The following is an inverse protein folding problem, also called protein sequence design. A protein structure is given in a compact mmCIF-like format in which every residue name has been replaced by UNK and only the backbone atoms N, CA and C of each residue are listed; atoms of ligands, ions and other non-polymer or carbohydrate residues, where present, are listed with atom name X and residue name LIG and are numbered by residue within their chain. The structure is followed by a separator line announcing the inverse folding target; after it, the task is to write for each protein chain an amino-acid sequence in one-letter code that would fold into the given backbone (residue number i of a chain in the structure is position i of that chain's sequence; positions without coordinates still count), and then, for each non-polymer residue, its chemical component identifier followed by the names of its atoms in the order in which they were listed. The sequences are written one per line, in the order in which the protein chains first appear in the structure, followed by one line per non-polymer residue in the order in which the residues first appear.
data_IF_416734442627
#
_entry.id   IF_416734442627
#
_cell.length_a   1.000
_cell.length_b   1.000
_cell.length_c   1.000
_cell.angle_alpha   90.00
_cell.angle_beta   90.00
_cell.angle_gamma   90.00
#
_symmetry.space_group_name_H-M   'P 1'
#
loop_
_entity.id
_entity.type
_entity.pdbx_description
1 polymer ?
#
# COMPACT_ATOMS: atom_id res chain seq x y z
N UNK A 1 -5.11 15.06 31.39
CA UNK A 1 -5.87 14.51 32.47
C UNK A 1 -6.66 13.48 31.55
N UNK A 2 -6.24 11.96 31.19
CA UNK A 2 -6.83 11.21 31.21
C UNK A 2 -7.96 10.43 32.25
N UNK A 3 -9.15 10.25 32.30
CA UNK A 3 -10.08 9.31 32.88
C UNK A 3 -10.41 8.48 32.07
N UNK A 4 -10.67 7.19 32.87
CA UNK A 4 -10.70 5.96 32.05
C UNK A 4 -12.38 5.64 31.74
N UNK A 5 -13.06 4.16 30.46
CA UNK A 5 -12.33 2.84 31.01
C UNK A 5 -11.79 2.20 29.89
N UNK A 6 -11.27 0.93 30.17
CA UNK A 6 -11.61 -0.41 29.08
C UNK A 6 -11.22 -0.35 27.99
N UNK A 7 -9.98 -0.43 27.51
CA UNK A 7 -8.99 -1.05 27.00
C UNK A 7 -7.69 -0.79 27.48
N UNK A 8 -6.53 -1.73 26.95
CA UNK A 8 -4.97 -1.48 27.15
C UNK A 8 -5.01 0.00 26.55
N UNK A 9 -4.79 0.86 26.43
CA UNK A 9 -4.49 1.97 26.24
C UNK A 9 -2.58 2.02 25.81
N UNK A 10 -2.15 1.99 24.96
CA UNK A 10 -0.60 2.81 25.26
C UNK A 10 -0.52 4.28 24.31
N UNK A 11 -0.16 5.21 25.14
CA UNK A 11 0.22 6.43 24.34
C UNK A 11 1.00 6.93 24.73
N UNK A 12 1.97 7.71 24.53
CA UNK A 12 3.48 7.66 24.39
C UNK A 12 4.32 9.53 23.60
N UNK A 13 5.10 10.37 23.86
CA UNK A 13 5.06 11.51 24.02
C UNK A 13 7.01 11.70 23.99
N UNK A 14 7.62 12.47 22.60
CA UNK A 14 9.03 12.30 22.60
C UNK A 14 9.04 13.67 22.62
N UNK A 15 10.80 14.05 22.88
CA UNK A 15 11.31 15.27 22.61
C UNK A 15 12.57 14.73 22.35
N UNK A 16 13.65 15.96 21.62
CA UNK A 16 14.53 15.86 20.76
C UNK A 16 15.65 15.37 21.37
N UNK A 17 16.44 13.80 21.09
CA UNK A 17 16.82 13.16 21.76
C UNK A 17 16.67 12.22 22.64
N UNK A 18 15.30 11.62 23.22
CA UNK A 18 14.24 10.54 23.38
C UNK A 18 14.56 10.01 22.24
N UNK A 19 14.32 8.07 22.47
CA UNK A 19 14.03 6.93 22.16
C UNK A 19 12.83 7.73 21.09
N UNK A 20 12.34 7.25 20.29
CA UNK A 20 11.01 7.27 19.44
C UNK A 20 9.86 6.85 20.34
N UNK A 21 9.10 7.38 20.06
CA UNK A 21 7.24 7.18 20.97
C UNK A 21 6.98 5.75 20.28
N UNK A 22 6.51 4.90 20.83
CA UNK A 22 6.14 3.46 20.35
C UNK A 22 5.20 3.13 21.08
N UNK A 23 3.71 2.00 20.84
CA UNK A 23 2.90 2.14 21.52
C UNK A 23 3.53 0.62 21.97
N UNK A 24 3.76 -0.40 20.91
CA UNK A 24 3.98 -1.52 21.52
C UNK A 24 5.24 -1.52 20.50
N UNK A 25 6.39 -2.21 20.65
CA UNK A 25 7.84 -2.69 20.39
C UNK A 25 7.98 -3.57 20.61
N UNK A 26 8.24 -4.69 19.54
CA UNK A 26 8.91 -6.06 19.30
C UNK A 26 9.90 -6.13 18.66
N UNK A 27 11.24 -6.60 19.19
CA UNK A 27 12.55 -6.39 18.69
C UNK A 27 13.42 -7.86 18.80
N UNK A 28 14.42 -7.35 17.98
CA UNK A 28 14.98 -8.91 17.79
C UNK A 28 14.48 -10.07 17.55
N UNK A 29 14.27 -11.34 18.23
CA UNK A 29 13.64 -12.45 18.07
C UNK A 29 12.87 -12.95 18.61
N UNK A 30 11.89 -13.78 18.15
CA UNK A 30 10.53 -14.62 18.78
C UNK A 30 9.81 -15.11 18.04
N UNK A 31 9.04 -16.10 18.66
CA UNK A 31 8.02 -16.68 17.52
C UNK A 31 6.58 -16.90 18.86
N UNK A 32 5.69 -16.72 17.71
CA UNK A 32 4.05 -17.07 18.26
C UNK A 32 3.52 -15.90 19.24
N UNK A 33 3.61 -14.65 18.79
CA UNK A 33 3.03 -13.52 19.57
C UNK A 33 2.11 -12.74 19.26
N UNK A 34 1.22 -12.36 19.99
CA UNK A 34 -0.63 -12.28 19.43
C UNK A 34 -0.46 -10.88 19.73
N UNK A 35 -0.93 -10.03 19.63
CA UNK A 35 -1.50 -8.30 19.61
C UNK A 35 -2.60 -8.34 19.22
N UNK A 36 -3.97 -8.36 19.86
CA UNK A 36 -4.76 -8.72 19.82
C UNK A 36 -6.03 -7.86 20.97
N UNK A 37 -7.32 -7.29 19.87
CA UNK A 37 -7.92 -6.03 21.30
C UNK A 37 -7.28 -5.10 21.19
N UNK A 38 -6.26 -4.57 20.54
CA UNK A 38 -6.15 -2.94 21.47
C UNK A 38 -6.56 -1.94 21.00
N UNK A 39 -6.76 -0.86 21.41
CA UNK A 39 -7.06 0.48 20.57
C UNK A 39 -6.01 0.94 21.06
N UNK A 40 -5.25 1.75 20.20
CA UNK A 40 -3.50 2.24 20.43
C UNK A 40 -3.75 3.53 19.28
N UNK A 41 -3.16 4.63 20.25
CA UNK A 41 -3.92 5.89 19.52
C UNK A 41 -3.16 7.25 20.28
N UNK A 42 -3.27 8.59 19.78
CA UNK A 42 -2.81 9.35 19.85
C UNK A 42 -1.14 9.25 20.58
N UNK A 43 -0.38 8.49 19.70
CA UNK A 43 1.12 8.71 19.93
C UNK A 43 1.61 9.46 19.03
N UNK A 44 2.33 10.09 19.17
CA UNK A 44 2.61 11.79 19.03
C UNK A 44 4.55 11.96 18.44
N UNK A 45 4.92 12.08 17.26
CA UNK A 45 6.30 12.50 17.09
C UNK A 45 5.73 14.07 16.83
N UNK A 46 6.13 15.03 18.13
CA UNK A 46 6.46 16.67 17.93
C UNK A 46 7.22 17.26 17.39
N UNK A 47 8.19 17.03 16.50
CA UNK A 47 9.47 17.77 16.46
C UNK A 47 9.21 17.25 15.00
N UNK A 48 9.93 17.80 13.95
CA UNK A 48 10.34 18.26 12.68
C UNK A 48 11.15 16.76 12.49
N UNK A 49 11.04 15.87 11.38
CA UNK A 49 11.87 14.99 11.64
C UNK A 49 12.04 13.67 12.78
N UNK A 50 10.92 13.70 13.38
CA UNK A 50 10.72 12.75 14.89
C UNK A 50 10.00 11.75 14.20
N UNK A 51 9.82 10.39 14.94
CA UNK A 51 9.93 9.18 14.76
C UNK A 51 9.05 8.90 15.28
N UNK A 52 7.29 8.92 15.40
CA UNK A 52 6.80 7.11 16.39
C UNK A 52 5.80 6.10 15.54
N UNK A 53 5.56 5.08 16.26
CA UNK A 53 4.66 4.04 15.84
C UNK A 53 4.13 3.63 16.88
N UNK A 54 2.38 3.43 15.88
CA UNK A 54 1.72 2.71 16.83
C UNK A 54 2.53 0.97 17.26
N UNK A 55 2.87 0.26 16.19
CA UNK A 55 2.77 -1.13 16.69
C UNK A 55 4.21 -1.14 15.68
N UNK A 56 5.33 -1.65 15.99
CA UNK A 56 6.89 -1.34 15.41
C UNK A 56 7.15 -3.02 15.65
N UNK A 57 7.24 -3.56 14.31
CA UNK A 57 8.19 -4.74 14.52
C UNK A 57 9.37 -4.97 13.69
N UNK A 58 10.95 -5.26 14.58
CA UNK A 58 11.99 -5.36 13.97
C UNK A 58 12.73 -6.22 14.15
N UNK A 59 12.97 -7.31 13.72
CA UNK A 59 13.77 -8.37 13.50
C UNK A 59 15.39 -8.30 13.16
N UNK A 60 16.23 -8.32 13.93
CA UNK A 60 17.33 -7.48 14.10
C UNK A 60 18.72 -8.89 13.60
N UNK A 61 18.35 -10.08 13.78
CA UNK A 61 18.69 -11.68 13.58
C UNK A 61 19.18 -11.86 12.25
N UNK A 62 20.82 -12.14 12.30
CA UNK A 62 21.76 -12.26 11.34
C UNK A 62 21.15 -14.10 11.01
N UNK A 63 20.44 -14.40 11.77
CA UNK A 63 20.11 -16.11 11.40
C UNK A 63 19.39 -16.57 11.12
N UNK A 64 18.09 -17.20 10.41
CA UNK A 64 17.04 -17.29 9.67
C UNK A 64 16.45 -18.80 10.51
N UNK A 65 17.00 -19.02 11.25
CA UNK A 65 16.68 -19.93 12.76
C UNK A 65 16.15 -19.24 13.86
N UNK A 66 16.37 -17.99 13.98
CA UNK A 66 16.13 -17.16 14.99
C UNK A 66 15.56 -15.64 14.39
N UNK A 67 14.66 -15.77 13.39
CA UNK A 67 14.26 -14.92 12.92
C UNK A 67 13.15 -14.48 14.01
N UNK A 68 11.76 -13.40 13.53
CA UNK A 68 10.98 -12.96 14.55
C UNK A 68 9.68 -14.00 13.49
N UNK A 69 8.76 -14.69 14.19
CA UNK A 69 7.95 -15.42 13.44
C UNK A 69 6.55 -15.81 14.25
N UNK A 70 5.38 -16.34 13.17
CA UNK A 70 3.72 -16.46 13.67
C UNK A 70 3.85 -15.22 14.53
N UNK A 71 3.72 -14.34 14.12
CA UNK A 71 3.11 -12.89 15.00
C UNK A 71 2.01 -12.63 14.14
N UNK A 72 0.93 -12.51 15.02
CA UNK A 72 -0.35 -12.20 15.08
C UNK A 72 -1.11 -10.58 15.52
N UNK A 73 -1.37 -9.99 14.61
CA UNK A 73 -2.01 -8.46 15.04
C UNK A 73 -3.40 -8.49 14.41
N UNK A 74 -4.08 -8.91 15.49
CA UNK A 74 -5.45 -9.56 15.06
C UNK A 74 -6.61 -8.21 15.58
N UNK A 75 -7.56 -8.24 15.16
CA UNK A 75 -8.54 -6.94 15.56
C UNK A 75 -8.47 -5.97 16.89
N UNK A 76 -7.36 -5.00 16.23
CA UNK A 76 -6.73 -4.20 16.73
C UNK A 76 -7.40 -3.00 16.11
N UNK A 77 -7.38 -1.68 16.63
CA UNK A 77 -7.78 -0.37 16.31
C UNK A 77 -6.44 0.54 16.39
N UNK A 78 -5.79 1.01 15.33
CA UNK A 78 -4.68 1.94 15.37
C UNK A 78 -4.61 3.54 15.01
N UNK A 79 -4.86 4.74 15.86
CA UNK A 79 -5.69 5.53 15.34
C UNK A 79 -5.36 6.65 15.69
N UNK A 80 -5.42 7.86 14.53
CA UNK A 80 -4.83 9.23 15.88
C UNK A 80 -3.34 9.26 16.51
N UNK A 81 -2.71 9.09 14.89
CA UNK A 81 -1.08 8.99 15.15
C UNK A 81 -0.76 10.02 14.56
N UNK A 82 0.67 10.84 15.05
CA UNK A 82 1.24 11.84 14.38
C UNK A 82 2.63 11.26 14.28
N UNK A 83 3.01 10.88 13.20
CA UNK A 83 3.74 9.65 13.26
C UNK A 83 5.40 9.96 12.77
N UNK A 84 5.45 11.58 12.07
CA UNK A 84 6.77 12.26 11.80
C UNK A 84 6.87 11.31 10.25
N UNK A 85 8.22 10.46 10.14
CA UNK A 85 8.80 9.89 9.19
C UNK A 85 8.60 8.07 9.51
N UNK A 86 7.59 8.32 10.05
CA UNK A 86 7.25 6.52 9.98
C UNK A 86 5.80 6.46 9.94
N UNK A 87 5.52 4.81 10.50
CA UNK A 87 4.16 4.32 10.48
C UNK A 87 3.37 3.46 11.37
N UNK A 88 1.93 3.64 11.26
CA UNK A 88 1.12 3.12 11.89
C UNK A 88 1.39 1.60 12.77
N UNK A 89 1.35 0.86 11.77
CA UNK A 89 1.82 -0.99 11.88
C UNK A 89 3.11 -1.06 11.39
N UNK A 90 4.24 -1.20 11.82
CA UNK A 90 5.46 -1.30 10.72
C UNK A 90 6.17 -3.37 11.02
N UNK A 91 6.70 -3.49 9.87
CA UNK A 91 7.44 -4.77 10.21
C UNK A 91 8.54 -4.49 9.18
N UNK A 92 9.52 -4.95 9.83
CA UNK A 92 10.67 -4.79 9.50
C UNK A 92 11.94 -5.69 9.66
N UNK A 93 12.93 -5.85 9.14
CA UNK A 93 14.09 -6.63 8.98
C UNK A 93 13.81 -8.27 8.92
N UNK A 94 14.17 -8.90 9.57
CA UNK A 94 14.00 -10.65 9.61
C UNK A 94 12.90 -11.18 10.29
N UNK A 95 11.78 -10.57 9.81
CA UNK A 95 10.34 -10.89 9.85
C UNK A 95 10.24 -11.79 8.84
N UNK A 96 9.41 -12.76 9.53
CA UNK A 96 8.66 -14.07 8.63
C UNK A 96 7.47 -14.58 8.98
N UNK A 97 6.64 -15.09 7.86
CA UNK A 97 5.60 -15.77 8.60
C UNK A 97 4.84 -15.53 9.82
N UNK A 98 3.67 -14.21 8.95
CA UNK A 98 3.12 -12.89 9.57
C UNK A 98 1.75 -12.84 9.29
N UNK A 99 0.63 -12.80 10.26
CA UNK A 99 -0.64 -12.34 9.96
C UNK A 99 -1.15 -11.51 10.37
N UNK A 100 -0.92 -9.77 9.55
CA UNK A 100 -2.00 -8.55 10.02
C UNK A 100 -3.55 -8.94 9.38
N UNK A 101 -4.18 -9.01 10.37
CA UNK A 101 -5.55 -9.11 9.92
C UNK A 101 -7.25 -8.41 10.81
N UNK A 102 -7.91 -8.07 10.09
CA UNK A 102 -9.09 -7.77 11.36
C UNK A 102 -9.15 -6.55 11.65
N UNK A 103 -7.81 -5.37 11.26
CA UNK A 103 -7.40 -4.27 12.49
C UNK A 103 -8.03 -3.04 11.37
N UNK A 104 -8.36 -2.05 12.18
CA UNK A 104 -9.02 -0.87 11.62
C UNK A 104 -7.86 0.43 12.02
N UNK A 105 -7.24 1.01 10.96
CA UNK A 105 -5.95 1.59 10.90
C UNK A 105 -6.40 2.88 10.79
N UNK A 106 -6.49 4.12 11.03
CA UNK A 106 -7.06 5.21 10.32
C UNK A 106 -6.60 6.55 10.88
N UNK A 107 -6.46 7.56 10.54
CA UNK A 107 -6.31 8.98 10.53
C UNK A 107 -4.97 9.25 11.24
N UNK A 108 -3.57 8.61 10.57
CA UNK A 108 -2.64 8.46 10.46
C UNK A 108 -1.35 8.58 9.64
N UNK A 109 -0.43 8.90 9.51
CA UNK A 109 0.50 8.61 8.31
C UNK A 109 0.22 7.35 7.52
N UNK A 110 1.46 6.72 7.27
CA UNK A 110 1.49 5.71 6.28
C UNK A 110 0.41 4.51 7.21
N UNK A 111 -0.57 3.80 6.99
CA UNK A 111 -1.21 2.91 7.65
C UNK A 111 -0.49 1.45 7.85
N UNK A 112 -0.42 0.86 7.28
CA UNK A 112 0.06 -0.67 7.23
C UNK A 112 1.56 -0.72 6.40
N UNK A 113 2.65 -1.09 6.99
CA UNK A 113 3.95 -0.78 5.90
C UNK A 113 4.91 -2.18 6.15
N UNK A 114 5.39 -3.20 5.27
CA UNK A 114 5.81 -4.21 5.26
C UNK A 114 7.40 -4.34 4.66
N UNK A 115 8.52 -3.99 5.62
CA UNK A 115 9.65 -3.23 5.02
C UNK A 115 10.86 -4.40 4.62
N UNK A 116 11.55 -3.89 3.55
CA UNK A 116 13.04 -4.60 3.41
C UNK A 116 14.17 -3.95 3.14
N UNK A 117 15.58 -4.22 3.08
CA UNK A 117 16.73 -3.43 2.55
C UNK A 117 17.56 -2.52 3.31
N UNK A 118 16.60 -2.06 4.18
CA UNK A 118 16.91 -1.20 5.67
C UNK A 118 18.40 -1.15 6.28
N UNK A 119 18.74 -2.63 6.14
CA UNK A 119 19.89 -3.11 6.99
C UNK A 119 19.47 -3.24 8.59
N UNK A 120 18.30 -4.05 8.93
CA UNK A 120 17.47 -3.98 10.32
C UNK A 120 18.46 -5.39 10.47
N UNK A 121 18.09 -6.39 9.75
CA UNK A 121 18.92 -7.24 9.80
C UNK A 121 20.72 -7.36 9.27
N UNK A 122 21.27 -7.39 9.20
CA UNK A 122 22.93 -7.88 8.79
C UNK A 122 22.96 -8.32 7.53
N UNK A 123 22.45 -9.55 7.39
CA UNK A 123 21.95 -10.59 5.86
C UNK A 123 20.85 -9.97 5.32
N UNK A 124 21.71 -9.27 4.31
CA UNK A 124 20.87 -8.51 3.57
C UNK A 124 19.93 -9.33 2.69
N UNK A 125 20.13 -11.23 2.66
CA UNK A 125 19.16 -11.93 1.80
C UNK A 125 17.54 -12.00 3.07
N UNK A 126 18.05 -11.94 4.25
CA UNK A 126 16.77 -12.36 5.43
C UNK A 126 16.26 -10.55 6.01
N UNK A 127 17.01 -9.40 5.20
CA UNK A 127 16.29 -8.34 5.44
C UNK A 127 15.27 -7.68 5.02
N UNK A 128 14.22 -8.40 4.90
CA UNK A 128 13.12 -8.24 4.84
C UNK A 128 11.81 -9.16 5.30
N UNK A 129 10.95 -8.23 5.67
CA UNK A 129 9.25 -8.95 5.90
C UNK A 129 8.74 -9.83 4.86
N UNK A 130 8.43 -11.21 4.92
CA UNK A 130 8.20 -12.09 4.14
C UNK A 130 7.22 -13.20 4.49
N UNK A 131 6.20 -13.78 3.93
CA UNK A 131 5.63 -14.98 3.96
C UNK A 131 4.35 -14.68 4.70
N UNK A 132 3.92 -13.62 4.35
CA UNK A 132 3.12 -12.71 5.41
C UNK A 132 1.43 -12.68 4.52
N UNK A 133 0.37 -12.12 5.63
CA UNK A 133 -0.55 -12.10 5.24
C UNK A 133 -1.13 -10.63 5.57
N UNK A 134 -1.76 -9.77 5.16
CA UNK A 134 -2.62 -9.12 5.79
C UNK A 134 -4.16 -8.88 4.72
N UNK A 135 -4.86 -9.43 5.73
CA UNK A 135 -6.25 -9.61 5.53
C UNK A 135 -7.45 -8.96 6.45
N UNK A 136 -8.24 -9.04 5.46
CA UNK A 136 -9.80 -7.99 5.94
C UNK A 136 -9.39 -7.03 6.73
N UNK A 137 -8.36 -6.11 6.93
CA UNK A 137 -7.99 -4.79 7.66
C UNK A 137 -8.79 -3.91 6.59
N UNK A 138 -9.19 -2.65 7.61
CA UNK A 138 -10.43 -1.68 7.12
C UNK A 138 -9.20 -0.41 7.33
N UNK A 139 -8.74 -0.15 6.38
CA UNK A 139 -7.34 1.32 6.45
C UNK A 139 -7.53 2.49 5.85
N UNK A 140 -7.94 3.57 6.13
CA UNK A 140 -8.81 4.57 5.61
C UNK A 140 -8.14 5.92 6.53
N UNK A 141 -8.74 7.22 5.69
CA UNK A 141 -8.33 8.44 6.37
C UNK A 141 -6.70 8.67 6.92
N UNK A 142 -5.56 7.69 5.99
CA UNK A 142 -4.06 7.94 6.36
C UNK A 142 -3.47 8.89 5.39
N UNK A 143 -3.04 10.20 5.86
CA UNK A 143 -2.13 11.68 5.37
C UNK A 143 -1.23 12.19 5.72
N UNK A 144 -0.26 12.29 4.99
CA UNK A 144 1.04 12.99 5.51
C UNK A 144 0.71 14.38 5.34
N UNK A 145 -0.40 15.11 4.71
CA UNK A 145 -0.37 16.48 4.65
C UNK A 145 -0.13 17.39 5.37
N UNK A 146 -0.47 16.57 7.06
CA UNK A 146 -0.87 17.53 8.11
C UNK A 146 0.51 17.06 8.86
N UNK A 147 1.35 16.41 8.71
CA UNK A 147 2.23 15.32 9.75
C UNK A 147 3.20 16.54 9.44
N UNK A 148 3.81 16.53 10.89
CA UNK A 148 5.22 17.49 11.30
C UNK A 148 6.96 17.38 10.80
N UNK A 149 6.35 16.13 9.73
CA UNK A 149 7.74 16.19 8.57
C UNK A 149 7.32 16.01 7.40
N UNK A 150 6.04 16.02 6.76
CA UNK A 150 5.38 16.11 5.59
C UNK A 150 4.72 17.21 5.38
N UNK A 151 4.52 18.04 4.20
CA UNK A 151 3.48 18.64 3.91
C UNK A 151 3.07 18.59 2.10
N UNK A 152 2.45 17.02 1.88
CA UNK A 152 2.79 16.33 0.56
C UNK A 152 1.73 15.17 0.70
N UNK A 153 1.06 14.61 0.01
CA UNK A 153 -0.05 13.37 -0.24
C UNK A 153 1.26 12.32 -0.36
N UNK A 154 1.24 11.51 0.36
CA UNK A 154 2.29 10.45 0.28
C UNK A 154 2.06 8.98 1.32
N UNK A 155 1.36 9.05 2.36
CA UNK A 155 0.65 8.21 2.66
C UNK A 155 -0.56 7.26 2.59
N UNK A 156 0.54 5.84 2.29
CA UNK A 156 0.18 5.01 2.29
C UNK A 156 -1.20 4.16 3.23
N UNK A 157 -2.09 3.80 2.77
CA UNK A 157 -3.07 2.77 3.25
C UNK A 157 -2.30 1.97 3.60
N UNK A 158 -1.90 0.89 2.62
CA UNK A 158 -1.04 -0.73 2.71
C UNK A 158 0.19 -0.38 1.81
N UNK A 159 1.45 -0.29 2.33
CA UNK A 159 2.60 0.07 1.42
C UNK A 159 3.41 -1.45 1.74
N UNK A 160 3.99 -2.28 0.78
CA UNK A 160 5.24 -3.45 1.20
C UNK A 160 6.31 -2.44 -0.27
N UNK A 161 7.19 -1.81 1.16
CA UNK A 161 8.72 -1.44 0.63
C UNK A 161 9.70 -2.38 0.85
N UNK A 162 9.75 -2.81 -0.19
CA UNK A 162 10.91 -4.36 -0.51
C UNK A 162 10.72 -5.50 0.29
N UNK A 163 9.01 -5.54 0.46
CA UNK A 163 9.07 -6.69 1.36
C UNK A 163 8.74 -8.05 0.05
N UNK A 164 8.63 -9.53 0.76
CA UNK A 164 8.45 -10.34 -0.12
C UNK A 164 7.45 -11.54 0.06
N UNK A 165 6.97 -12.16 -0.85
CA UNK A 165 6.09 -13.64 -0.84
C UNK A 165 5.04 -13.08 0.28
N UNK A 166 4.32 -11.85 -0.21
CA UNK A 166 2.86 -11.65 1.04
C UNK A 166 1.80 -11.25 0.18
N UNK A 167 0.67 -11.99 0.72
CA UNK A 167 -0.78 -11.83 0.16
C UNK A 167 -1.44 -10.54 0.88
N UNK A 168 -1.57 -9.70 0.23
CA UNK A 168 -2.50 -8.83 0.50
C UNK A 168 -4.23 -8.83 -0.05
N UNK A 169 -5.00 -9.20 0.67
CA UNK A 169 -6.07 -9.74 0.42
C UNK A 169 -7.83 -9.29 1.29
N UNK A 170 -9.14 -9.19 0.38
CA UNK A 170 -9.87 -8.32 1.42
C UNK A 170 -10.17 -7.46 1.86
N UNK A 171 -9.03 -6.47 1.92
CA UNK A 171 -8.94 -5.62 2.44
C UNK A 171 -10.20 -4.38 1.87
N UNK A 172 -10.51 -3.22 2.76
CA UNK A 172 -10.74 -2.35 2.48
C UNK A 172 -10.00 -0.62 2.85
N UNK A 173 -9.12 -0.47 1.44
CA UNK A 173 -8.37 0.84 1.35
C UNK A 173 -8.53 2.15 0.89
N UNK A 174 -9.60 3.15 1.83
CA UNK A 174 -10.04 4.10 0.88
C UNK A 174 -9.99 5.36 1.47
N UNK A 175 -9.99 6.43 0.68
CA UNK A 175 -9.59 7.89 1.37
C UNK A 175 -8.34 7.89 1.91
N UNK A 176 -7.39 6.99 1.84
CA UNK A 176 -5.71 7.68 2.11
C UNK A 176 -5.04 8.37 1.41
N UNK A 177 -4.02 8.95 1.07
CA UNK A 177 -3.55 9.21 -0.26
C UNK A 177 -3.32 8.28 -0.77
N UNK A 178 -2.47 7.26 -1.06
CA UNK A 178 -2.37 6.22 -2.36
C UNK A 178 -3.17 4.91 -1.15
N UNK A 179 -3.95 4.44 -1.74
CA UNK A 179 -4.96 2.99 -1.39
C UNK A 179 -3.78 1.74 -0.96
N UNK A 180 -3.10 1.21 -2.33
CA UNK A 180 -2.16 -0.21 -2.45
C UNK A 180 -1.18 0.22 -2.55
N UNK A 181 0.43 0.43 -2.29
CA UNK A 181 1.93 0.51 -3.05
C UNK A 181 2.67 -0.66 -2.93
N UNK A 182 3.28 -1.04 -3.39
CA UNK A 182 4.10 -2.32 -3.71
C UNK A 182 5.27 -1.72 -4.92
N UNK A 183 6.60 -1.35 -3.94
CA UNK A 183 7.71 -0.62 -4.32
C UNK A 183 8.70 -0.69 -3.47
N UNK A 184 9.94 -0.27 -3.56
CA UNK A 184 10.88 -0.67 -2.21
C UNK A 184 11.41 1.10 -3.04
N UNK A 185 12.14 1.53 -1.35
CA UNK A 185 13.03 2.81 -1.28
C UNK A 185 14.35 2.62 -1.58
N UNK A 186 14.67 1.28 -1.58
CA UNK A 186 16.26 1.41 -1.92
C UNK A 186 16.73 0.82 -3.32
N UNK A 187 17.80 1.58 -3.86
CA UNK A 187 17.79 1.16 -5.34
C UNK A 187 18.46 0.20 -5.51
N UNK A 188 17.85 -0.63 -6.96
CA UNK A 188 18.30 -1.72 -7.13
C UNK A 188 17.82 -3.02 -6.19
N UNK A 189 16.92 -2.58 -5.63
CA UNK A 189 16.06 -3.81 -4.59
C UNK A 189 14.51 -3.83 -4.98
N UNK A 190 13.70 -5.13 -4.71
CA UNK A 190 12.86 -5.10 -4.86
C UNK A 190 11.43 -5.18 -3.97
N UNK A 191 10.42 -4.81 -4.11
CA UNK A 191 9.18 -5.51 -3.35
C UNK A 191 8.88 -6.90 -4.62
N UNK A 192 8.85 -8.03 -4.45
CA UNK A 192 8.80 -9.26 -5.15
C UNK A 192 7.59 -10.60 -4.82
N UNK A 193 7.16 -10.96 -5.63
CA UNK A 193 5.62 -11.92 -5.13
C UNK A 193 4.77 -11.78 -4.27
N UNK A 194 4.68 -10.38 -4.16
CA UNK A 194 3.12 -9.66 -3.59
C UNK A 194 1.88 -10.31 -4.29
N UNK A 195 0.87 -11.00 -3.84
CA UNK A 195 -0.34 -10.83 -4.11
C UNK A 195 -1.65 -10.33 -3.60
N UNK A 196 -2.03 -9.18 -4.59
CA UNK A 196 -2.67 -8.48 -3.99
C UNK A 196 -4.60 -8.97 -4.67
N UNK A 197 -4.82 -9.38 -3.72
CA UNK A 197 -6.30 -9.89 -4.54
C UNK A 197 -7.79 -9.56 -3.69
N UNK A 198 -8.39 -9.85 -4.29
CA UNK A 198 -10.51 -9.62 -3.63
C UNK A 198 -10.35 -8.64 -2.38
N UNK A 199 -9.16 -7.55 -2.53
CA UNK A 199 -9.72 -5.57 -1.79
C UNK A 199 -10.43 -5.24 -2.77
N UNK A 200 -11.31 -4.13 -1.71
CA UNK A 200 -11.91 -2.86 -2.25
C UNK A 200 -11.40 -1.66 -2.01
N UNK A 201 -10.65 -0.93 -2.86
CA UNK A 201 -9.89 -0.03 -2.98
C UNK A 201 -10.28 1.39 -3.24
N UNK A 202 -11.02 2.30 -2.59
CA UNK A 202 -11.43 3.78 -3.14
C UNK A 202 -11.54 5.15 -2.48
N UNK A 203 -11.62 5.84 -3.21
CA UNK A 203 -11.78 7.17 -3.35
C UNK A 203 -10.19 7.56 -2.79
N UNK A 204 -9.30 7.33 -3.12
CA UNK A 204 -7.82 7.71 -2.43
C UNK A 204 -7.70 8.72 -3.20
N UNK A 205 -6.83 9.68 -2.93
CA UNK A 205 -6.56 11.20 -2.99
C UNK A 205 -5.45 10.82 -4.20
N UNK A 206 -5.13 10.26 -4.51
CA UNK A 206 -4.15 9.19 -5.39
C UNK A 206 -4.30 8.32 -5.93
N UNK A 207 -3.53 7.38 -6.34
CA UNK A 207 -3.41 5.55 -7.20
C UNK A 207 -4.41 5.18 -6.25
N UNK A 208 -5.16 4.19 -6.86
CA UNK A 208 -5.49 3.35 -5.68
C UNK A 208 -4.86 2.25 -6.11
N UNK A 209 -4.27 1.51 -6.61
CA UNK A 209 -2.70 1.03 -6.37
C UNK A 209 -1.97 1.37 -7.56
N UNK A 210 -0.52 1.50 -6.48
CA UNK A 210 0.51 2.21 -7.10
C UNK A 210 1.42 0.77 -7.44
N UNK A 211 2.55 0.96 -8.09
CA UNK A 211 3.76 -0.24 -8.35
C UNK A 211 4.84 0.27 -8.91
N UNK A 212 5.94 0.01 -8.12
CA UNK A 212 7.44 0.51 -9.37
C UNK A 212 7.34 2.00 -8.05
N UNK A 213 9.18 2.06 -8.17
CA UNK A 213 9.28 3.68 -7.52
C UNK A 213 9.22 4.90 -7.85
N UNK A 214 8.68 5.66 -7.07
CA UNK A 214 8.43 6.50 -7.74
C UNK A 214 9.29 7.53 -8.98
N UNK A 215 10.68 7.24 -8.76
CA UNK A 215 11.40 7.30 -9.85
C UNK A 215 12.73 6.37 -10.35
N UNK A 216 13.85 7.09 -10.72
CA UNK A 216 14.93 6.25 -10.89
C UNK A 216 15.94 6.22 -10.20
N UNK A 217 15.63 6.63 -9.23
CA UNK A 217 16.68 6.34 -7.68
C UNK A 217 16.17 5.35 -6.70
N UNK A 218 15.06 4.70 -6.78
CA UNK A 218 13.94 3.85 -6.13
C UNK A 218 14.08 2.61 -6.63
N UNK A 219 14.22 1.47 -5.85
CA UNK A 219 14.00 0.07 -6.26
C UNK A 219 12.76 -0.22 -7.27
N UNK A 220 12.74 -1.08 -7.60
CA UNK A 220 11.31 -1.89 -8.87
C UNK A 220 10.31 -3.12 -8.30
N UNK A 221 9.58 -3.56 -8.23
CA UNK A 221 8.45 -4.16 -8.00
C UNK A 221 8.66 -5.06 -9.60
N UNK A 222 8.57 -6.33 -8.95
CA UNK A 222 9.08 -7.60 -9.74
C UNK A 222 7.63 -9.02 -9.49
N UNK A 223 6.86 -9.72 -10.29
CA UNK A 223 6.55 -10.94 -10.32
C UNK A 223 5.42 -10.70 -9.20
N UNK A 224 4.85 -9.58 -9.28
CA UNK A 224 3.57 -9.62 -8.17
C UNK A 224 2.41 -9.33 -9.36
N UNK A 225 1.55 -10.15 -8.59
CA UNK A 225 -0.20 -10.29 -9.29
C UNK A 225 -1.27 -9.40 -8.46
N UNK A 226 -1.54 -8.57 -9.27
CA UNK A 226 -2.75 -7.64 -8.83
C UNK A 226 -4.06 -8.32 -9.34
N UNK A 227 -5.34 -8.99 -8.67
CA UNK A 227 -6.49 -9.39 -9.60
C UNK A 227 -7.18 -9.83 -8.41
N UNK A 228 -8.75 -9.54 -9.05
CA UNK A 228 -10.37 -9.69 -8.67
C UNK A 228 -9.99 -8.60 -7.22
N UNK A 229 -9.26 -7.77 -7.72
CA UNK A 229 -9.77 -6.45 -6.75
C UNK A 229 -10.83 -5.44 -7.60
N UNK A 230 -11.81 -4.70 -6.50
CA UNK A 230 -12.83 -3.67 -7.10
C UNK A 230 -11.98 -2.57 -6.92
N UNK A 231 -11.47 -1.80 -7.57
CA UNK A 231 -10.63 -0.50 -7.81
C UNK A 231 -12.13 0.97 -8.04
N UNK A 232 -12.15 1.54 -7.15
CA UNK A 232 -13.31 2.67 -7.29
C UNK A 232 -12.82 4.06 -6.96
N UNK A 233 -12.88 4.99 -8.04
CA UNK A 233 -13.08 6.65 -8.06
C UNK A 233 -11.84 7.23 -7.18
N UNK A 234 -10.47 6.63 -7.34
CA UNK A 234 -9.17 6.86 -6.78
C UNK A 234 -8.74 8.43 -7.81
N UNK A 235 -7.76 8.74 -7.48
CA UNK A 235 -7.17 9.98 -8.03
C UNK A 235 -8.28 11.20 -7.46
N UNK A 236 -8.61 11.36 -6.45
CA UNK A 236 -9.67 12.48 -5.86
C UNK A 236 -9.41 13.95 -6.22
N UNK A 237 -8.07 13.92 -6.20
CA UNK A 237 -7.51 14.93 -6.48
C UNK A 237 -7.04 15.52 -7.67
N UNK A 238 -6.94 15.01 -8.72
CA UNK A 238 -6.49 14.83 -10.06
C UNK A 238 -4.53 15.36 -10.17
N UNK A 239 -4.15 14.24 -9.47
CA UNK A 239 -2.91 14.11 -9.36
C UNK A 239 -2.42 13.33 -10.25
N UNK A 240 -2.90 13.12 -11.69
CA UNK A 240 -2.52 12.43 -12.62
C UNK A 240 -2.65 10.35 -12.48
N UNK A 241 -2.27 10.49 -11.31
CA UNK A 241 -2.46 8.78 -10.81
C UNK A 241 -2.94 8.18 -11.12
N UNK A 242 -4.28 8.33 -11.42
CA UNK A 242 -5.76 6.95 -12.02
C UNK A 242 -5.80 5.95 -10.90
N UNK A 243 -6.17 5.27 -11.70
CA UNK A 243 -6.52 3.79 -10.87
C UNK A 243 -5.35 3.31 -10.69
N UNK A 244 -4.76 3.01 -10.89
CA UNK A 244 -3.33 1.96 -11.33
C UNK A 244 -2.98 2.89 -11.68
N UNK A 245 -1.68 2.59 -10.84
CA UNK A 245 -0.39 3.48 -11.75
C UNK A 245 1.44 2.57 -11.52
N UNK A 246 1.42 2.31 -13.03
CA UNK A 246 2.85 2.03 -13.07
C UNK A 246 3.92 3.12 -12.98
N UNK A 247 4.77 3.19 -12.13
CA UNK A 247 6.11 4.03 -11.71
C UNK A 247 7.31 3.33 -12.37
N UNK A 248 8.31 3.83 -12.04
CA UNK A 248 9.27 3.36 -12.34
C UNK A 248 9.80 1.67 -12.43
N UNK A 249 10.49 1.21 -13.21
CA UNK A 249 10.86 -0.05 -13.18
C UNK A 249 10.06 -1.32 -12.77
N UNK A 250 8.95 -1.50 -13.19
CA UNK A 250 8.37 -2.42 -12.85
C UNK A 250 8.58 -3.67 -13.96
N UNK A 251 8.18 -5.26 -13.37
CA UNK A 251 8.81 -5.98 -14.28
C UNK A 251 7.75 -7.46 -13.78
N UNK A 252 7.67 -8.05 -14.95
CA UNK A 252 6.82 -8.95 -14.91
C UNK A 252 5.69 -9.08 -13.70
N UNK A 253 4.83 -8.06 -13.64
CA UNK A 253 3.70 -8.00 -12.84
C UNK A 253 2.44 -8.74 -13.96
N UNK A 254 1.46 -9.06 -12.93
CA UNK A 254 0.15 -9.58 -13.82
C UNK A 254 -0.91 -9.02 -13.50
N UNK A 255 -1.51 -8.05 -14.17
CA UNK A 255 -2.51 -7.42 -13.38
C UNK A 255 -3.82 -7.80 -14.13
N UNK A 256 -4.78 -8.74 -13.54
CA UNK A 256 -6.02 -9.07 -14.19
C UNK A 256 -7.43 -9.50 -13.36
N UNK A 257 -8.37 -9.13 -14.62
CA UNK A 257 -9.82 -9.81 -13.56
C UNK A 257 -9.98 -8.41 -12.32
N UNK A 258 -9.44 -7.41 -12.62
CA UNK A 258 -9.73 -6.49 -11.75
C UNK A 258 -11.19 -5.65 -12.45
N UNK A 259 -11.90 -5.12 -11.28
CA UNK A 259 -13.30 -3.84 -11.59
C UNK A 259 -12.58 -2.68 -11.36
N UNK A 260 -12.65 -2.00 -12.34
CA UNK A 260 -11.65 -1.07 -12.06
C UNK A 260 -12.77 0.23 -12.55
N UNK A 261 -13.40 1.34 -11.73
CA UNK A 261 -14.10 2.31 -12.11
C UNK A 261 -13.44 3.83 -11.89
N UNK A 262 -12.87 4.38 -12.94
CA UNK A 262 -12.88 5.94 -13.22
C UNK A 262 -13.13 7.14 -12.02
N UNK A 263 -12.64 7.96 -11.51
CA UNK A 263 -13.02 9.36 -11.25
C UNK A 263 -13.63 9.94 -12.02
N UNK A 264 -13.41 12.05 -11.47
CA UNK A 264 -13.64 12.52 -12.48
C UNK A 264 -11.99 12.72 -13.14
N UNK A 265 -10.96 12.67 -12.85
CA UNK A 265 -10.05 12.30 -13.94
C UNK A 265 -9.88 11.68 -14.93
N UNK A 266 -10.65 10.77 -15.28
CA UNK A 266 -11.16 9.42 -16.16
C UNK A 266 -9.91 8.48 -16.42
N UNK A 267 -9.02 8.76 -15.91
CA UNK A 267 -7.47 8.29 -15.74
C UNK A 267 -7.69 6.87 -15.18
N UNK A 268 -7.47 5.79 -16.28
CA UNK A 268 -7.68 4.28 -15.63
C UNK A 268 -6.22 3.56 -15.45
N UNK A 269 -5.37 3.91 -16.46
CA UNK A 269 -4.01 3.30 -16.02
C UNK A 269 -3.10 4.77 -16.19
N UNK A 270 -1.88 4.83 -14.92
CA UNK A 270 -1.17 5.64 -15.18
C UNK A 270 0.46 5.03 -15.61
N UNK A 271 1.29 5.15 -16.35
CA UNK A 271 2.50 4.73 -16.81
C UNK A 271 3.07 5.76 -17.51
N UNK A 272 3.77 6.59 -16.86
CA UNK A 272 4.59 7.62 -17.54
C UNK A 272 6.34 7.23 -17.15
N UNK A 273 6.33 6.09 -17.55
CA UNK A 273 7.84 5.25 -17.48
C UNK A 273 8.08 4.44 -19.03
N UNK A 274 9.22 4.66 -19.56
CA UNK A 274 9.36 3.58 -20.62
C UNK A 274 10.09 2.37 -20.03
N UNK A 275 10.75 2.59 -18.44
CA UNK A 275 11.72 1.57 -18.22
C UNK A 275 11.04 -0.23 -18.13
N UNK A 276 9.64 0.04 -17.66
CA UNK A 276 8.86 -1.22 -17.14
C UNK A 276 8.91 -2.35 -18.55
N UNK A 277 8.89 -3.64 -18.15
CA UNK A 277 9.54 -4.87 -18.55
C UNK A 277 8.29 -5.78 -18.22
N UNK A 278 7.80 -6.70 -19.31
CA UNK A 278 7.22 -7.88 -19.03
C UNK A 278 5.82 -7.99 -18.11
N UNK A 279 5.32 -6.61 -18.01
CA UNK A 279 3.99 -6.57 -17.42
C UNK A 279 3.19 -6.89 -18.27
N UNK A 280 1.67 -7.66 -17.64
CA UNK A 280 0.68 -8.54 -18.12
C UNK A 280 -0.36 -7.93 -17.80
N UNK A 281 -1.16 -6.57 -18.62
CA UNK A 281 -2.15 -6.27 -18.49
C UNK A 281 -3.38 -6.96 -19.16
N UNK A 282 -4.39 -7.75 -18.86
CA UNK A 282 -5.73 -8.30 -19.40
C UNK A 282 -6.54 -9.05 -18.26
N UNK A 283 -8.03 -9.00 -19.39
CA UNK A 283 -9.02 -9.09 -18.98
C UNK A 283 -9.31 -8.15 -17.69
N UNK A 284 -9.12 -7.06 -17.72
CA UNK A 284 -9.62 -5.99 -16.77
C UNK A 284 -11.02 -5.49 -17.69
N UNK A 285 -11.82 -5.44 -16.43
CA UNK A 285 -12.98 -4.12 -16.69
C UNK A 285 -13.04 -3.03 -16.01
N UNK A 286 -12.99 -2.06 -17.61
CA UNK A 286 -12.65 -0.61 -17.24
C UNK A 286 -14.22 -0.20 -16.86
N UNK A 287 -14.68 0.62 -16.26
CA UNK A 287 -15.93 1.21 -16.06
C UNK A 287 -15.89 3.09 -15.96
N UNK A 288 -16.66 3.50 -16.54
CA UNK A 288 -16.87 4.97 -15.94
C UNK A 288 -18.42 5.29 -16.36
N UNK A 289 -18.73 6.40 -16.06
CA UNK A 289 -20.33 7.71 -16.10
C UNK A 289 -19.99 8.48 -17.36
N UNK A 290 -18.89 7.93 -18.26
CA UNK A 290 -18.78 8.77 -19.96
C UNK A 290 -18.33 7.49 -20.92
N UNK A 291 -18.67 7.86 -22.24
CA UNK A 291 -18.25 7.14 -23.20
C UNK A 291 -16.81 6.79 -23.06
N UNK A 292 -16.98 5.22 -23.54
CA UNK A 292 -15.39 5.03 -23.96
C UNK A 292 -14.20 5.83 -24.47
N UNK A 293 -14.70 6.49 -25.53
CA UNK A 293 -13.76 7.38 -26.20
C UNK A 293 -13.18 7.99 -25.10
N UNK A 294 -14.28 8.91 -23.85
CA UNK A 294 -13.56 9.89 -23.20
C UNK A 294 -12.98 9.57 -21.93
N UNK A 295 -12.55 8.09 -21.96
CA UNK A 295 -11.45 7.34 -20.79
C UNK A 295 -9.83 7.35 -21.16
N UNK A 296 -9.39 7.89 -20.55
CA UNK A 296 -7.87 8.14 -20.61
C UNK A 296 -7.19 7.05 -20.03
N UNK A 297 -6.28 6.37 -20.71
CA UNK A 297 -4.91 5.12 -20.31
C UNK A 297 -3.78 6.01 -21.00
N UNK A 298 -2.69 5.76 -19.88
CA UNK A 298 -1.41 6.27 -20.41
C UNK A 298 -0.27 4.56 -20.15
N UNK A 299 0.40 4.79 -21.33
CA UNK A 299 1.31 3.83 -21.32
C UNK A 299 2.25 4.00 -22.20
N UNK A 300 3.87 4.09 -21.29
CA UNK A 300 5.25 4.26 -21.89
C UNK A 300 5.06 6.21 -22.17
N UNK A 301 4.59 6.29 -21.64
CA UNK A 301 4.77 8.26 -22.08
C UNK A 301 3.55 8.55 -22.95
N UNK A 302 2.61 7.91 -23.56
CA UNK A 302 2.03 8.03 -24.29
C UNK A 302 0.23 7.73 -23.88
N UNK A 303 -0.58 8.79 -24.07
CA UNK A 303 -1.37 8.76 -23.45
C UNK A 303 -2.68 8.56 -24.69
N UNK A 304 -3.82 7.54 -23.88
CA UNK A 304 -4.76 6.88 -25.28
C UNK A 304 -6.15 7.61 -24.80
N UNK A 305 -6.46 8.30 -25.89
CA UNK A 305 -7.90 8.69 -25.07
C UNK A 305 -8.78 7.41 -25.56
N UNK A 306 -10.01 7.04 -25.15
CA UNK A 306 -10.15 6.03 -26.03
C UNK A 306 -10.20 4.69 -25.29
N UNK A 307 -10.82 3.57 -25.00
CA UNK A 307 -10.38 2.46 -24.69
C UNK A 307 -10.56 1.52 -26.23
N UNK A 308 -10.87 1.68 -27.28
CA UNK A 308 -10.45 0.88 -28.81
C UNK A 308 -8.80 1.47 -28.82
N UNK A 309 -9.01 2.91 -28.87
CA UNK A 309 -7.31 3.55 -28.87
C UNK A 309 -6.44 2.77 -28.35
N UNK A 310 -6.44 3.01 -26.77
CA UNK A 310 -5.87 2.11 -25.96
C UNK A 310 -5.26 0.70 -26.27
N UNK A 311 -6.52 -0.29 -26.42
CA UNK A 311 -6.19 -1.66 -26.62
C UNK A 311 -5.88 -2.35 -28.16
N UNK A 312 -5.79 -1.13 -29.15
CA UNK A 312 -5.42 -1.20 -29.97
C UNK A 312 -3.33 -0.95 -29.98
N UNK A 313 -3.03 0.06 -29.08
CA UNK A 313 -1.84 0.05 -28.76
C UNK A 313 -0.85 -1.15 -27.95
N UNK A 314 -1.95 -1.34 -26.90
CA UNK A 314 -1.62 -2.43 -26.04
C UNK A 314 -1.57 -3.71 -26.90
N UNK A 315 -2.03 -4.17 -28.00
CA UNK A 315 -2.57 -5.77 -28.46
C UNK A 315 -0.85 -5.96 -29.01
N UNK A 316 0.17 -4.89 -29.53
CA UNK A 316 1.48 -4.52 -30.21
C UNK A 316 2.61 -5.70 -29.06
N UNK A 317 1.85 -5.13 -27.60
CA UNK A 317 2.49 -6.03 -26.36
C UNK A 317 2.01 -7.42 -25.95
N UNK A 318 0.85 -7.77 -26.79
CA UNK A 318 0.57 -9.22 -26.05
C UNK A 318 -0.43 -8.64 -24.87
N UNK A 319 -0.76 -7.22 -24.69
CA UNK A 319 -1.91 -7.18 -23.63
C UNK A 319 -3.00 -7.11 -23.80
N UNK A 320 -4.17 -6.55 -23.06
CA UNK A 320 -5.46 -5.56 -23.23
C UNK A 320 -6.29 -6.62 -23.97
N UNK A 321 -5.85 -7.76 -24.59
CA UNK A 321 -6.95 -8.27 -25.47
C UNK A 321 -8.21 -8.52 -24.99
N UNK A 322 -8.19 -9.53 -23.48
CA UNK A 322 -9.57 -9.66 -23.33
C UNK A 322 -9.86 -8.55 -22.64
N UNK A 323 -9.68 -7.70 -22.03
CA UNK A 323 -10.16 -6.36 -21.51
C UNK A 323 -11.63 -6.19 -22.03
N UNK A 324 -12.24 -5.06 -21.38
CA UNK A 324 -13.85 -4.62 -21.44
C UNK A 324 -13.80 -3.10 -21.23
N UNK A 325 -14.59 -2.19 -21.83
CA UNK A 325 -14.94 -1.10 -21.18
C UNK A 325 -16.80 -1.22 -20.75
N UNK A 326 -17.25 -0.97 -19.97
CA UNK A 326 -18.81 -0.18 -19.74
C UNK A 326 -19.16 0.74 -19.56
N UNK A 327 -19.99 1.46 -20.08
CA UNK A 327 -20.32 2.85 -19.42
C UNK A 327 -21.45 2.24 -18.33
N UNK A 328 -21.96 2.98 -17.19
CA UNK A 328 -22.04 3.01 -15.87
C UNK A 328 -22.99 4.02 -16.66
N UNK A 329 -24.85 3.54 -16.40
CA UNK A 329 -25.64 4.44 -15.94
C UNK A 329 -25.15 5.42 -14.77
N UNK A 330 -25.61 6.97 -14.56
CA UNK A 330 -25.60 7.59 -13.45
C UNK A 330 -26.72 6.77 -12.47
N UNK A 331 -27.48 5.99 -12.74
CA UNK A 331 -28.48 5.34 -11.90
C UNK A 331 -27.58 4.02 -11.34
N UNK A 332 -26.34 3.71 -11.52
CA UNK A 332 -25.80 2.69 -11.05
C UNK A 332 -25.12 2.91 -9.79
N UNK A 333 -25.78 2.89 -8.66
CA UNK A 333 -25.19 2.86 -7.42
C UNK A 333 -24.45 1.34 -6.93
N UNK A 334 -23.58 1.79 -7.05
CA UNK A 334 -22.69 0.15 -6.57
C UNK A 334 -22.98 0.26 -4.96
N UNK A 335 -23.28 -0.65 -4.43
CA UNK A 335 -23.47 -1.11 -2.70
C UNK A 335 -22.23 -1.81 -2.45
N UNK A 336 -21.09 -0.65 -2.68
CA UNK A 336 -19.91 -1.27 -1.56
C UNK A 336 -20.38 -1.30 0.01
N UNK A 337 -20.42 -2.20 0.40
CA UNK A 337 -20.69 -2.70 1.52
C UNK A 337 -19.58 -2.93 2.84
#
# INVERSE_FOLDING_TARGET
MCKTPKRSKACSRGSKGSKPPIGIYITETGSYIDIRNNYIHHIEANVKNGNAHGIAIYATSSSAKNNLNHIVIDNNEVANLKLGLSEAIAMNGNVDSFEVTNNKVHDNNIGIVLIGHEGVSPVAALDQARNGVVRNNIVHHNSSINNTSYNEYSADGIYVDGGKEIIIEQNQSYENNLGIEIASEHAGKSASQITVRNNTISNNIMSGIAIGGYDSQQGYAENNTITNNVIYKNDTKDQESGQIELNYDTRNNVITNNQIYASNSRIFISNNFNKNTGNKLDYNHYYGEFDQSNGLWQWKRKTYKGFSSYQAGMNQEGNEQHSVFNKLSPSFKLILK
#
